data_IF_395291819001
#
_entry.id   IF_395291819001
#
_cell.length_a   1.000
_cell.length_b   1.000
_cell.length_c   1.000
_cell.angle_alpha   90.00
_cell.angle_beta   90.00
_cell.angle_gamma   90.00
#
_symmetry.space_group_name_H-M   'P 1'
#
loop_
_entity.id
_entity.type
_entity.pdbx_description
1 polymer ?
#
# COMPACT_ATOMS: atom_id res chain seq x y z
N UNK A 1 61.17 37.77 -12.15
CA UNK A 1 60.29 37.19 -11.33
C UNK A 1 58.65 37.34 -11.53
N UNK A 2 58.06 36.17 -11.08
CA UNK A 2 56.80 35.63 -11.41
C UNK A 2 55.91 36.42 -11.13
N UNK A 3 54.68 36.38 -12.29
CA UNK A 3 53.50 36.92 -12.49
C UNK A 3 52.76 35.41 -11.90
N UNK A 4 52.12 35.56 -10.77
CA UNK A 4 51.30 34.25 -10.06
C UNK A 4 50.24 34.51 -10.82
N UNK A 5 49.28 33.65 -11.58
CA UNK A 5 47.83 33.42 -12.04
C UNK A 5 47.75 33.22 -11.32
N UNK A 6 47.00 33.35 -10.64
CA UNK A 6 45.91 32.43 -9.80
C UNK A 6 44.91 31.87 -10.88
N UNK A 7 44.76 30.65 -11.25
CA UNK A 7 43.27 30.04 -11.79
C UNK A 7 42.38 30.17 -10.67
N UNK A 8 41.67 30.79 -11.29
CA UNK A 8 39.84 30.81 -10.77
C UNK A 8 39.61 29.38 -11.01
N UNK A 9 39.76 27.97 -10.10
CA UNK A 9 38.75 26.59 -11.03
C UNK A 9 37.37 27.36 -10.85
N UNK A 10 37.06 26.66 -12.23
CA UNK A 10 35.63 26.85 -12.76
C UNK A 10 34.89 25.39 -11.67
N UNK A 11 34.18 25.87 -11.12
CA UNK A 11 33.07 25.22 -10.57
C UNK A 11 32.07 24.45 -11.94
N UNK A 12 32.33 23.08 -11.83
CA UNK A 12 32.00 22.32 -12.87
C UNK A 12 30.30 22.64 -12.74
N UNK A 13 29.70 22.86 -14.01
CA UNK A 13 28.20 23.47 -13.90
C UNK A 13 27.18 21.92 -13.54
N UNK A 14 26.76 21.76 -12.35
CA UNK A 14 26.27 20.95 -12.29
C UNK A 14 24.83 20.81 -13.43
N UNK A 15 24.79 19.78 -14.18
CA UNK A 15 24.03 19.64 -15.51
C UNK A 15 22.44 19.83 -14.74
N UNK A 16 21.58 20.87 -15.25
CA UNK A 16 20.22 21.32 -15.46
C UNK A 16 19.25 20.04 -14.61
N UNK A 17 19.21 20.14 -13.83
CA UNK A 17 17.88 19.41 -12.79
C UNK A 17 16.56 18.80 -13.99
N UNK A 18 16.45 17.32 -14.51
CA UNK A 18 15.72 17.38 -15.50
C UNK A 18 14.36 17.59 -14.34
N UNK A 19 12.68 17.64 -15.62
CA UNK A 19 11.65 18.02 -15.01
C UNK A 19 10.98 16.98 -15.24
N UNK A 20 11.46 15.64 -15.61
CA UNK A 20 10.46 14.10 -15.98
C UNK A 20 11.05 13.32 -15.19
N UNK A 21 10.66 12.06 -14.75
CA UNK A 21 11.09 11.29 -13.70
C UNK A 21 11.94 10.34 -14.32
N UNK A 22 12.18 9.86 -15.80
CA UNK A 22 13.49 9.37 -16.11
C UNK A 22 14.45 10.23 -16.20
N UNK A 23 14.90 11.19 -16.38
CA UNK A 23 15.69 11.74 -15.55
C UNK A 23 16.54 12.41 -14.47
N UNK A 24 15.36 12.25 -13.80
CA UNK A 24 15.35 12.61 -12.47
C UNK A 24 15.76 11.73 -11.63
N UNK A 25 15.48 10.30 -12.34
CA UNK A 25 16.05 8.62 -11.33
C UNK A 25 17.95 8.85 -11.79
N UNK A 26 18.26 9.70 -12.82
CA UNK A 26 19.64 9.48 -13.08
C UNK A 26 20.41 10.75 -12.65
N UNK A 27 19.95 11.67 -13.23
CA UNK A 27 20.50 12.65 -11.97
C UNK A 27 21.40 12.26 -10.61
N UNK A 28 22.74 12.71 -10.59
CA UNK A 28 23.44 12.26 -9.37
C UNK A 28 22.54 13.22 -7.59
N UNK A 29 22.17 14.45 -7.92
CA UNK A 29 21.71 15.11 -7.15
C UNK A 29 20.12 14.50 -6.30
N UNK A 30 19.32 14.19 -7.28
CA UNK A 30 18.36 13.47 -7.03
C UNK A 30 18.73 12.03 -5.98
N UNK A 31 19.76 11.10 -6.74
CA UNK A 31 19.98 10.05 -6.11
C UNK A 31 20.74 10.32 -4.62
N UNK A 32 21.57 11.34 -4.23
CA UNK A 32 22.16 11.80 -3.16
C UNK A 32 20.89 12.26 -2.52
N UNK A 33 19.81 13.07 -2.23
CA UNK A 33 18.83 13.79 -1.78
C UNK A 33 17.66 12.11 -1.30
N UNK A 34 17.92 11.18 -2.02
CA UNK A 34 16.77 9.88 -2.18
C UNK A 34 17.43 9.33 -0.91
N UNK A 35 18.84 9.45 -0.87
CA UNK A 35 20.18 8.41 -0.33
C UNK A 35 19.44 9.26 1.17
N UNK A 36 19.36 10.17 1.82
CA UNK A 36 19.32 10.93 2.77
C UNK A 36 18.19 10.50 3.34
N UNK A 37 16.86 10.37 2.43
CA UNK A 37 15.53 10.42 3.11
C UNK A 37 15.32 8.66 3.67
N UNK A 38 16.35 7.93 3.16
CA UNK A 38 16.22 6.18 2.48
C UNK A 38 16.01 5.81 4.28
N UNK A 39 15.58 4.70 4.78
CA UNK A 39 15.87 4.13 6.08
C UNK A 39 17.34 3.26 5.66
N UNK A 40 18.27 3.46 6.61
CA UNK A 40 19.59 2.65 6.67
C UNK A 40 20.20 1.62 5.98
N UNK A 41 19.15 0.77 6.31
CA UNK A 41 19.22 -0.63 5.55
C UNK A 41 18.33 -0.65 4.07
N UNK A 42 18.15 0.44 3.86
CA UNK A 42 17.51 0.53 2.62
C UNK A 42 18.43 0.87 1.17
N UNK A 43 19.71 0.19 0.48
CA UNK A 43 20.16 0.68 -0.61
C UNK A 43 19.77 1.79 -1.86
N UNK A 44 20.24 2.75 -2.39
CA UNK A 44 19.73 3.38 -3.04
C UNK A 44 19.63 2.77 -4.70
N UNK A 45 20.41 1.48 -4.78
CA UNK A 45 19.99 0.85 -5.71
C UNK A 45 18.89 0.00 -5.68
N UNK A 46 18.63 -0.42 -4.33
CA UNK A 46 17.15 -0.82 -4.65
C UNK A 46 15.87 -0.23 -4.59
N UNK A 47 15.77 1.16 -4.28
CA UNK A 47 15.12 2.39 -4.46
C UNK A 47 14.62 2.57 -6.43
N UNK A 48 16.16 2.53 -6.98
CA UNK A 48 16.02 2.59 -8.49
C UNK A 48 15.39 1.74 -9.27
N UNK A 49 15.60 0.29 -8.82
CA UNK A 49 15.22 -0.75 -9.01
C UNK A 49 13.78 -1.40 -9.23
N UNK A 50 13.17 -0.60 -8.19
CA UNK A 50 11.64 -0.67 -7.68
C UNK A 50 11.07 0.34 -8.63
N UNK A 51 11.39 1.69 -8.71
CA UNK A 51 11.37 2.81 -9.47
C UNK A 51 11.27 2.48 -11.05
N UNK A 52 12.16 1.76 -11.38
CA UNK A 52 12.34 1.20 -13.36
C UNK A 52 11.07 0.17 -13.15
N UNK A 53 10.55 -0.93 -11.93
CA UNK A 53 10.20 -1.64 -12.16
C UNK A 53 8.60 -1.35 -12.55
N UNK A 54 8.69 -0.39 -11.31
CA UNK A 54 7.07 0.27 -11.10
C UNK A 54 6.84 0.82 -12.56
N UNK A 55 7.29 1.54 -13.18
CA UNK A 55 7.04 2.81 -14.29
C UNK A 55 6.95 1.57 -15.58
N UNK A 56 7.97 0.31 -15.69
CA UNK A 56 7.55 -0.56 -16.90
C UNK A 56 6.53 -1.15 -16.49
N UNK A 57 6.18 -1.40 -15.04
CA UNK A 57 4.61 -2.03 -15.07
C UNK A 57 3.44 -1.08 -15.12
N UNK A 58 3.27 -0.10 -14.92
CA UNK A 58 2.67 1.08 -15.53
C UNK A 58 3.03 2.15 -15.79
N UNK A 59 3.01 1.86 -17.18
CA UNK A 59 3.47 3.16 -18.06
C UNK A 59 2.77 4.67 -17.96
N UNK A 60 1.80 4.33 -17.22
CA UNK A 60 0.93 5.76 -16.73
C UNK A 60 0.99 6.30 -15.68
N UNK A 61 2.56 5.85 -14.94
CA UNK A 61 3.10 6.56 -13.69
C UNK A 61 4.18 7.58 -14.58
N UNK A 62 4.46 7.62 -15.91
CA UNK A 62 5.55 8.73 -16.33
C UNK A 62 5.07 10.01 -16.58
N UNK A 63 3.03 10.13 -16.31
CA UNK A 63 2.74 11.07 -16.42
C UNK A 63 2.36 11.80 -15.42
N UNK A 64 2.69 11.20 -14.25
CA UNK A 64 2.30 11.82 -12.88
C UNK A 64 3.59 12.57 -12.97
N UNK A 65 3.49 13.87 -11.57
CA UNK A 65 4.30 14.52 -11.19
C UNK A 65 5.61 13.96 -10.72
N UNK A 66 6.55 14.18 -10.97
CA UNK A 66 8.06 14.06 -10.10
C UNK A 66 8.22 13.54 -8.46
N UNK A 67 7.43 14.38 -7.90
CA UNK A 67 7.14 15.18 -7.02
C UNK A 67 6.32 13.74 -5.97
N UNK A 68 5.04 13.74 -6.80
CA UNK A 68 3.78 12.66 -6.31
C UNK A 68 4.74 10.67 -6.55
N UNK A 69 5.65 10.67 -7.38
CA UNK A 69 6.00 9.48 -7.59
C UNK A 69 6.84 9.34 -6.55
N UNK A 70 8.08 9.86 -6.35
CA UNK A 70 9.49 9.84 -6.10
C UNK A 70 8.49 9.73 -4.28
N UNK A 71 7.62 10.47 -3.75
CA UNK A 71 6.78 10.81 -2.57
C UNK A 71 6.46 9.34 -2.19
N UNK A 72 5.78 9.06 -3.18
CA UNK A 72 5.12 7.77 -2.96
C UNK A 72 5.80 6.47 -3.11
N UNK A 73 7.09 6.58 -4.16
CA UNK A 73 7.84 5.78 -3.54
C UNK A 73 8.83 5.32 -2.64
N UNK A 74 9.70 6.73 -1.61
CA UNK A 74 9.87 6.74 -0.65
C UNK A 74 9.06 6.17 0.28
N UNK A 75 7.75 6.45 0.36
CA UNK A 75 6.54 5.98 1.60
C UNK A 75 6.76 4.16 1.66
N UNK A 76 6.53 4.00 0.43
CA UNK A 76 6.45 1.94 0.10
C UNK A 76 7.93 1.78 0.54
N UNK A 77 9.09 2.26 0.26
CA UNK A 77 10.22 1.99 0.63
C UNK A 77 10.32 2.28 2.24
N UNK A 78 9.74 3.18 2.61
CA UNK A 78 9.65 3.59 4.16
C UNK A 78 9.25 2.74 5.28
N UNK A 79 7.95 1.79 4.62
CA UNK A 79 7.09 0.62 5.11
C UNK A 79 7.91 -0.79 4.96
N UNK A 80 8.91 -0.35 4.01
CA UNK A 80 9.87 -2.05 3.37
C UNK A 80 8.51 -2.59 2.77
N UNK A 81 8.05 -1.77 1.42
CA UNK A 81 7.13 -2.81 1.16
C UNK A 81 7.90 -2.65 -0.44
N UNK A 82 7.22 -3.70 -1.43
CA UNK A 82 7.46 -3.95 -2.65
C UNK A 82 6.46 -3.48 -3.88
N UNK A 83 6.77 -2.55 -3.81
CA UNK A 83 5.41 -1.58 -5.42
C UNK A 83 5.62 -2.53 -6.67
N UNK A 84 4.42 -2.46 -6.70
CA UNK A 84 3.82 -3.11 -8.48
C UNK A 84 4.50 -4.56 -8.94
N UNK A 85 4.36 -5.52 -7.65
CA UNK A 85 4.99 -6.72 -8.09
C UNK A 85 3.88 -7.64 -7.87
N UNK A 86 4.20 -8.57 -8.30
CA UNK A 86 3.27 -10.45 -7.86
C UNK A 86 2.76 -10.25 -6.23
N UNK A 87 4.06 -9.97 -5.64
CA UNK A 87 3.77 -10.15 -4.30
C UNK A 87 2.74 -9.25 -3.19
N UNK A 88 1.95 -8.13 -4.05
CA UNK A 88 0.82 -7.41 -4.30
C UNK A 88 1.40 -6.87 -2.57
N UNK A 89 2.07 -6.23 -2.25
CA UNK A 89 2.08 -5.65 -0.90
C UNK A 89 2.39 -4.04 -1.01
N UNK A 90 2.45 -3.36 -2.04
CA UNK A 90 1.89 -1.68 -2.53
C UNK A 90 2.02 -1.73 -4.10
N UNK A 91 1.54 -0.67 -4.07
CA UNK A 91 0.86 -0.11 -5.49
C UNK A 91 1.13 0.95 -5.67
N UNK A 92 1.87 1.69 -6.64
CA UNK A 92 1.70 2.90 -7.15
C UNK A 92 0.85 3.15 -8.44
N UNK A 93 0.36 3.81 -8.31
CA UNK A 93 -1.18 3.89 -8.97
C UNK A 93 -1.47 5.49 -9.51
N UNK A 94 -1.23 5.79 -10.77
CA UNK A 94 -1.89 7.11 -11.45
C UNK A 94 -3.39 7.76 -11.12
N UNK A 95 -3.11 8.56 -10.44
CA UNK A 95 -4.98 9.08 -9.97
C UNK A 95 -4.58 10.58 -10.63
N UNK A 96 -6.01 11.07 -10.72
CA UNK A 96 -6.44 12.50 -11.77
C UNK A 96 -6.45 13.50 -9.80
N UNK A 97 -5.61 13.66 -8.80
CA UNK A 97 -5.83 14.41 -8.34
C UNK A 97 -5.96 16.13 -8.43
N UNK A 98 -7.24 16.65 -8.59
CA UNK A 98 -7.87 18.27 -9.01
C UNK A 98 -7.28 18.29 -10.13
N UNK A 99 -7.85 17.04 -10.88
CA UNK A 99 -7.44 17.23 -12.47
C UNK A 99 -5.78 17.10 -13.33
N UNK A 100 -4.50 17.09 -12.03
CA UNK A 100 -3.36 16.64 -12.29
C UNK A 100 -3.26 14.81 -12.19
N UNK A 101 -2.68 14.56 -13.17
CA UNK A 101 -1.76 12.98 -12.66
C UNK A 101 -0.81 12.88 -11.32
N UNK A 102 -1.26 12.71 -10.55
CA UNK A 102 -0.65 12.13 -9.32
C UNK A 102 -0.34 10.98 -8.67
N UNK A 103 0.92 10.20 -8.68
CA UNK A 103 0.66 8.85 -8.41
C UNK A 103 0.50 8.97 -6.67
N UNK A 104 0.15 8.08 -6.69
CA UNK A 104 -0.60 7.69 -5.19
C UNK A 104 0.17 6.05 -4.95
N UNK A 105 0.44 5.86 -3.54
CA UNK A 105 0.74 4.99 -2.97
C UNK A 105 -0.37 4.43 -2.48
N UNK A 106 -1.12 2.92 -2.62
CA UNK A 106 -1.96 2.20 -2.41
C UNK A 106 -1.49 0.78 -1.31
N UNK A 107 -1.03 0.53 -0.21
CA UNK A 107 -0.92 -1.05 0.63
C UNK A 107 -1.84 -1.87 0.22
N UNK A 108 -1.13 -2.46 -0.81
CA UNK A 108 -2.31 -3.89 -0.61
C UNK A 108 -2.46 -4.54 0.55
N UNK A 109 -3.73 -5.86 0.70
CA UNK A 109 -3.85 -6.72 2.31
C UNK A 109 -2.62 -7.37 2.20
N UNK A 110 -1.88 -7.69 1.28
CA UNK A 110 -0.26 -8.37 1.59
C UNK A 110 0.51 -7.76 2.54
N UNK A 111 0.60 -6.22 1.92
CA UNK A 111 1.73 -5.21 2.75
C UNK A 111 0.87 -4.99 3.92
N UNK A 112 -0.50 -4.46 4.25
CA UNK A 112 -0.90 -4.21 5.50
C UNK A 112 -0.97 -5.90 6.40
N UNK A 113 -1.00 -6.76 5.79
CA UNK A 113 -1.14 -8.30 6.87
C UNK A 113 0.81 -8.42 7.37
N UNK A 114 1.61 -7.92 6.26
CA UNK A 114 2.68 -7.87 6.72
C UNK A 114 3.30 -6.89 7.48
N UNK A 115 2.72 -6.02 7.49
CA UNK A 115 3.33 -4.82 8.56
C UNK A 115 2.87 -5.53 9.79
N UNK A 116 1.60 -6.16 10.21
CA UNK A 116 0.78 -6.25 10.88
C UNK A 116 1.59 -7.58 11.67
N UNK A 117 1.91 -8.39 11.08
CA UNK A 117 3.00 -9.28 11.78
C UNK A 117 4.23 -9.11 11.82
N UNK A 118 4.70 -7.79 11.89
CA UNK A 118 5.92 -7.42 12.18
C UNK A 118 5.79 -7.10 13.82
N UNK A 119 4.61 -6.93 14.58
CA UNK A 119 4.32 -6.70 15.80
C UNK A 119 4.45 -8.32 16.99
N UNK A 120 5.45 -8.23 17.46
CA UNK A 120 5.58 -9.54 18.43
C UNK A 120 3.93 -10.11 18.53
N UNK A 121 2.86 -9.56 19.16
CA UNK A 121 1.55 -9.64 19.92
C UNK A 121 0.77 -10.55 18.85
N UNK A 122 0.86 -10.00 17.44
CA UNK A 122 -0.12 -10.80 16.06
C UNK A 122 0.52 -11.90 15.77
N UNK A 123 0.02 -13.28 16.03
CA UNK A 123 0.23 -14.55 15.79
C UNK A 123 -0.09 -14.64 14.05
N UNK A 124 -1.55 -14.51 13.47
CA UNK A 124 -2.23 -14.96 13.07
C UNK A 124 -3.48 -13.77 12.08
N UNK A 125 -3.70 -13.87 10.91
CA UNK A 125 -4.19 -12.75 10.65
C UNK A 125 -5.71 -13.22 9.31
N UNK A 126 -6.73 -13.75 9.62
CA UNK A 126 -7.58 -14.02 8.70
C UNK A 126 -8.08 -13.07 8.52
N UNK A 127 -8.98 -12.92 6.73
CA UNK A 127 -10.19 -12.39 6.39
C UNK A 127 -10.89 -12.96 5.48
N UNK A 128 -12.24 -13.30 5.20
CA UNK A 128 -12.93 -13.84 4.54
C UNK A 128 -14.30 -13.01 3.92
N UNK A 129 -14.95 -12.86 3.01
CA UNK A 129 -15.95 -12.96 1.78
C UNK A 129 -17.12 -13.68 2.71
N UNK A 130 -18.17 -13.20 3.44
CA UNK A 130 -18.98 -14.02 4.00
C UNK A 130 -20.41 -14.42 2.58
N UNK A 131 -21.03 -15.12 2.13
CA UNK A 131 -21.92 -14.90 1.19
C UNK A 131 -23.47 -15.67 1.70
N UNK A 132 -24.20 -15.51 1.09
CA UNK A 132 -25.94 -15.68 1.46
C UNK A 132 -26.27 -16.97 2.00
N UNK A 133 -25.24 -17.72 1.35
CA UNK A 133 -25.28 -19.60 1.36
C UNK A 133 -24.69 -20.27 2.25
N UNK A 134 -23.80 -19.17 3.04
CA UNK A 134 -22.71 -19.75 4.07
C UNK A 134 -23.58 -20.13 5.13
N UNK A 135 -22.94 -20.98 6.34
CA UNK A 135 -23.44 -20.98 7.33
C UNK A 135 -22.30 -19.77 8.38
N UNK A 136 -22.60 -18.69 8.48
CA UNK A 136 -22.59 -17.49 9.61
C UNK A 136 -23.39 -17.12 10.65
N UNK A 137 -22.76 -17.03 11.32
CA UNK A 137 -23.15 -16.46 12.87
C UNK A 137 -21.86 -16.01 13.41
N UNK A 138 -21.80 -14.49 14.10
CA UNK A 138 -21.44 -13.62 14.50
C UNK A 138 -21.94 -13.61 16.29
N UNK A 139 -21.34 -13.28 17.11
CA UNK A 139 -21.55 -12.89 18.62
C UNK A 139 -20.36 -11.97 19.08
N UNK A 140 -21.07 -10.72 19.26
CA UNK A 140 -20.44 -9.67 19.99
C UNK A 140 -20.84 -9.72 21.22
N UNK A 141 -20.28 -9.70 22.58
CA UNK A 141 -20.20 -9.18 23.99
C UNK A 141 -18.66 -9.58 25.13
N UNK A 142 -19.12 -10.46 26.30
CA UNK A 142 -17.92 -10.64 26.95
C UNK A 142 -17.17 -12.07 26.05
N UNK A 143 -17.76 -12.49 25.20
CA UNK A 143 -17.13 -13.62 24.48
C UNK A 143 -17.45 -13.54 23.10
N UNK A 144 -16.50 -12.51 22.51
CA UNK A 144 -16.51 -12.12 20.71
C UNK A 144 -16.18 -14.17 20.22
N UNK A 145 -17.55 -14.38 19.39
CA UNK A 145 -17.35 -15.42 18.06
C UNK A 145 -17.63 -15.38 17.02
N UNK A 146 -16.66 -15.92 16.05
CA UNK A 146 -17.29 -16.02 14.65
C UNK A 146 -17.32 -17.72 14.32
N UNK A 147 -18.40 -17.83 13.72
CA UNK A 147 -18.78 -19.23 13.45
C UNK A 147 -19.03 -18.71 11.58
N UNK A 148 -17.72 -19.58 10.42
CA UNK A 148 -18.29 -19.76 9.40
C UNK A 148 -17.59 -20.70 8.71
N UNK A 149 -19.13 -21.73 8.18
CA UNK A 149 -18.44 -22.50 7.36
C UNK A 149 -19.28 -22.35 6.16
N UNK A 150 -18.46 -22.33 4.90
CA UNK A 150 -18.40 -21.47 3.77
C UNK A 150 -18.80 -22.97 3.16
N UNK A 151 -20.01 -22.59 2.28
CA UNK A 151 -21.10 -23.61 1.61
C UNK A 151 -20.32 -24.53 0.47
N UNK A 152 -20.41 -25.54 -0.11
CA UNK A 152 -19.46 -26.21 -1.00
C UNK A 152 -20.28 -25.68 -2.52
N UNK A 153 -19.38 -25.70 -3.29
CA UNK A 153 -20.82 -25.47 -4.76
C UNK A 153 -20.88 -23.68 -4.73
N UNK A 154 -22.26 -23.51 -5.41
CA UNK A 154 -22.95 -22.10 -5.22
C UNK A 154 -23.15 -21.72 -3.91
N UNK A 155 -22.19 -20.54 -3.50
CA UNK A 155 -22.60 -19.67 -1.84
C UNK A 155 -23.26 -18.77 -1.97
N UNK A 156 -23.82 -18.23 -3.44
CA UNK A 156 -24.66 -17.02 -3.62
C UNK A 156 -23.90 -16.04 -3.37
N UNK A 157 -24.54 -15.08 -3.34
CA UNK A 157 -24.02 -12.91 -3.08
C UNK A 157 -23.51 -13.18 -1.95
N UNK A 158 -22.41 -11.85 -1.86
CA UNK A 158 -21.39 -11.68 -0.76
C UNK A 158 -22.66 -10.70 -0.05
N UNK A 159 -22.65 -11.19 1.12
CA UNK A 159 -23.57 -10.13 1.93
C UNK A 159 -22.70 -9.47 2.86
N UNK A 160 -21.75 -10.12 3.26
CA UNK A 160 -20.28 -8.65 4.27
C UNK A 160 -18.81 -9.27 4.37
N UNK A 161 -17.85 -8.88 5.05
CA UNK A 161 -16.81 -9.58 5.36
C UNK A 161 -16.46 -9.33 6.67
N UNK A 162 -15.72 -10.60 6.91
CA UNK A 162 -14.62 -10.38 8.29
C UNK A 162 -13.27 -10.50 8.22
N UNK A 163 -12.58 -10.19 9.44
CA UNK A 163 -11.28 -10.32 9.95
C UNK A 163 -11.11 -10.58 11.24
N UNK A 164 -9.95 -11.43 11.38
CA UNK A 164 -9.64 -11.94 12.82
C UNK A 164 -7.95 -11.78 12.45
N UNK A 165 -7.87 -11.21 14.40
CA UNK A 165 -6.34 -10.82 14.43
C UNK A 165 -6.32 -11.87 16.01
N UNK A 166 -5.57 -12.99 15.99
CA UNK A 166 -5.12 -13.49 16.73
C UNK A 166 -3.84 -13.13 17.82
N UNK A 167 -3.86 -12.63 19.22
CA UNK A 167 -2.81 -13.08 19.59
C UNK A 167 -2.38 -13.63 20.34
N UNK A 168 -0.68 -13.40 20.56
CA UNK A 168 0.10 -14.25 21.66
C UNK A 168 -0.40 -14.61 23.14
N UNK A 169 -1.67 -14.09 23.32
CA UNK A 169 -2.27 -14.15 25.09
C UNK A 169 -3.18 -15.07 24.66
N UNK A 170 -3.59 -15.69 23.57
CA UNK A 170 -4.55 -16.48 22.88
C UNK A 170 -5.97 -16.20 23.40
N UNK A 171 -6.04 -14.23 22.99
CA UNK A 171 -6.99 -13.09 22.38
C UNK A 171 -7.19 -13.15 21.49
N UNK A 172 -7.95 -12.57 20.58
CA UNK A 172 -8.69 -12.07 19.38
C UNK A 172 -8.99 -11.40 19.08
N UNK A 173 -9.03 -10.87 18.40
CA UNK A 173 -9.45 -8.94 17.35
C UNK A 173 -10.43 -9.34 16.48
N UNK A 174 -11.95 -9.55 16.56
CA UNK A 174 -12.65 -9.14 15.43
C UNK A 174 -13.31 -8.22 14.81
N UNK A 175 -13.97 -8.70 13.56
CA UNK A 175 -14.41 -7.43 13.21
C UNK A 175 -15.10 -7.94 11.82
N UNK A 176 -16.50 -8.00 11.71
CA UNK A 176 -17.41 -8.41 11.27
C UNK A 176 -17.88 -6.65 10.22
N UNK A 177 -17.86 -6.83 8.90
CA UNK A 177 -19.29 -5.81 7.83
C UNK A 177 -20.19 -6.04 7.21
N UNK A 178 -20.83 -5.99 7.51
CA UNK A 178 -22.26 -5.89 6.34
C UNK A 178 -22.00 -5.57 5.20
N UNK A 179 -22.31 -5.88 3.79
CA UNK A 179 -22.49 -5.28 2.57
C UNK A 179 -22.13 -4.18 2.49
N UNK A 180 -23.49 -3.30 2.67
CA UNK A 180 -23.74 -1.93 2.60
C UNK A 180 -22.50 -1.20 3.55
N UNK A 181 -21.68 -1.49 4.67
CA UNK A 181 -21.21 -0.99 5.68
C UNK A 181 -20.11 -0.50 4.54
N UNK A 182 -19.34 -2.09 3.93
CA UNK A 182 -18.00 -2.10 3.33
C UNK A 182 -18.05 -1.40 2.18
N UNK A 183 -19.62 -1.67 1.38
CA UNK A 183 -19.38 -0.16 -0.12
C UNK A 183 -19.90 1.25 0.27
N UNK A 184 -19.92 1.55 1.71
CA UNK A 184 -19.42 3.02 1.91
C UNK A 184 -18.17 3.58 1.83
N UNK A 185 -17.07 2.29 1.73
CA UNK A 185 -15.64 3.17 2.09
C UNK A 185 -15.12 3.17 0.37
N UNK A 186 -16.36 2.43 -0.58
CA UNK A 186 -15.94 2.41 -1.99
C UNK A 186 -15.34 4.40 -2.70
N UNK A 187 -14.66 4.51 -3.08
CA UNK A 187 -14.11 5.44 -3.74
C UNK A 187 -15.13 6.16 -4.48
N UNK A 188 -15.31 7.59 -4.68
CA UNK A 188 -16.14 8.12 -5.63
C UNK A 188 -16.04 7.74 -7.11
N UNK A 189 -14.85 7.15 -7.69
CA UNK A 189 -15.10 6.57 -9.17
C UNK A 189 -14.57 5.12 -9.35
N UNK A 190 -15.37 4.23 -7.95
CA UNK A 190 -15.12 2.80 -7.68
C UNK A 190 -15.31 1.92 -8.89
N UNK A 191 -15.87 2.47 -9.72
CA UNK A 191 -16.22 1.55 -11.27
C UNK A 191 -14.98 1.52 -11.89
N UNK A 192 -14.30 2.54 -11.96
CA UNK A 192 -12.97 2.05 -12.48
C UNK A 192 -11.79 1.73 -11.68
N UNK A 193 -12.03 1.25 -10.72
CA UNK A 193 -11.04 0.69 -9.32
C UNK A 193 -11.58 -1.11 -9.46
N UNK A 194 -10.81 -1.61 -9.09
CA UNK A 194 -10.91 -3.17 -8.59
C UNK A 194 -12.24 -3.59 -7.93
N UNK A 195 -13.49 -2.46 -7.27
CA UNK A 195 -14.39 -2.67 -7.08
C UNK A 195 -15.12 -2.80 -8.21
N UNK A 196 -15.22 -1.91 -9.40
CA UNK A 196 -15.95 -2.52 -10.30
C UNK A 196 -15.34 -3.50 -11.52
N UNK A 197 -15.08 -4.46 -10.83
CA UNK A 197 -14.61 -5.48 -11.72
C UNK A 197 -15.92 -6.66 -11.96
N UNK A 198 -15.63 -7.40 -13.00
CA UNK A 198 -17.17 -8.52 -13.18
C UNK A 198 -16.54 -9.80 -12.52
N UNK A 199 -15.57 -9.75 -12.64
CA UNK A 199 -14.77 -11.08 -11.52
C UNK A 199 -15.52 -10.63 -9.78
N UNK A 200 -16.24 -11.23 -9.24
CA UNK A 200 -16.75 -11.04 -7.89
C UNK A 200 -15.68 -11.46 -6.90
N UNK A 201 -14.46 -12.74 -7.38
CA UNK A 201 -13.50 -12.56 -6.38
C UNK A 201 -12.40 -11.39 -6.45
N UNK A 202 -11.97 -10.41 -7.50
CA UNK A 202 -11.73 -9.27 -7.38
C UNK A 202 -12.20 -8.01 -6.46
N UNK A 203 -13.35 -8.29 -6.65
CA UNK A 203 -14.24 -7.36 -5.80
C UNK A 203 -14.46 -7.68 -4.05
N UNK A 204 -14.58 -9.07 -4.00
CA UNK A 204 -14.05 -9.58 -2.57
C UNK A 204 -13.01 -9.68 -2.26
N UNK A 205 -11.75 -9.60 -2.61
CA UNK A 205 -10.45 -9.01 -2.48
C UNK A 205 -10.13 -7.39 -1.70
N UNK A 206 -11.08 -6.38 -2.46
CA UNK A 206 -11.34 -5.34 -2.12
C UNK A 206 -12.36 -5.19 -0.51
N UNK A 207 -13.50 -5.78 -0.57
CA UNK A 207 -14.38 -5.91 0.77
C UNK A 207 -13.36 -6.24 1.87
N UNK A 208 -12.46 -7.58 1.85
CA UNK A 208 -11.72 -7.89 2.98
C UNK A 208 -10.79 -7.17 3.13
N UNK A 209 -10.64 -6.53 2.09
CA UNK A 209 -9.25 -5.67 2.18
C UNK A 209 -9.86 -4.89 3.34
N UNK A 210 -11.09 -3.85 3.20
CA UNK A 210 -11.68 -2.93 4.00
C UNK A 210 -11.81 -3.29 5.32
N UNK A 211 -11.80 -4.20 5.38
CA UNK A 211 -12.27 -5.34 6.73
C UNK A 211 -10.99 -5.06 7.95
N UNK A 212 -10.17 -5.59 7.06
CA UNK A 212 -8.78 -5.40 7.17
C UNK A 212 -7.90 -4.44 7.67
N UNK A 213 -8.05 -3.05 7.32
CA UNK A 213 -7.74 -2.41 7.22
C UNK A 213 -7.80 -1.37 8.52
N UNK A 214 -9.45 -1.88 8.47
CA UNK A 214 -10.47 -1.54 9.96
C UNK A 214 -10.01 -2.00 10.90
N UNK A 215 -9.75 -3.34 10.88
CA UNK A 215 -9.66 -4.13 12.63
C UNK A 215 -8.18 -3.83 12.31
N UNK A 216 -7.09 -3.54 11.50
CA UNK A 216 -5.63 -3.04 12.01
C UNK A 216 -5.80 -1.67 12.89
N UNK A 217 -6.65 -0.86 12.83
CA UNK A 217 -6.49 0.56 13.90
C UNK A 217 -6.72 -0.25 15.29
N UNK A 218 -7.50 -1.14 15.34
CA UNK A 218 -7.90 -1.86 16.90
C UNK A 218 -6.99 -2.50 17.17
N UNK A 219 -5.96 -2.97 16.54
CA UNK A 219 -4.43 -4.24 16.88
C UNK A 219 -3.25 -3.13 17.38
N UNK A 220 -2.98 -3.92 18.12
CA UNK A 220 -1.50 -3.52 18.62
C UNK A 220 -0.74 -3.52 17.39
N UNK A 221 -0.18 -2.37 16.83
CA UNK A 221 0.75 -2.14 15.27
C UNK A 221 1.81 -1.37 15.95
N UNK A 222 2.78 -1.60 15.04
CA UNK A 222 4.27 -1.10 15.29
C UNK A 222 3.63 0.60 14.31
N UNK A 223 4.70 0.97 14.53
CA UNK A 223 4.53 2.76 14.04
C UNK A 223 3.81 2.51 12.66
N UNK A 224 4.93 1.83 11.76
CA UNK A 224 4.66 1.50 10.00
C UNK A 224 3.51 1.09 9.63
N UNK A 225 3.20 0.02 10.67
CA UNK A 225 1.85 -0.65 10.52
C UNK A 225 0.60 0.72 10.45
N UNK A 226 0.52 1.28 12.01
CA UNK A 226 -0.49 2.18 11.69
C UNK A 226 -0.86 3.21 10.24
N UNK A 227 1.33 3.69 9.88
CA UNK A 227 1.33 5.12 9.07
C UNK A 227 0.47 4.07 7.66
N UNK A 228 0.78 2.86 7.46
CA UNK A 228 0.06 2.52 6.38
C UNK A 228 -1.62 2.31 6.19
N UNK A 229 -1.91 2.09 7.33
CA UNK A 229 -3.65 2.24 7.31
C UNK A 229 -3.69 3.69 6.82
N UNK A 230 -3.11 4.89 7.26
CA UNK A 230 -3.20 6.20 7.08
C UNK A 230 -3.25 6.65 5.82
N UNK A 231 -1.67 5.98 5.07
CA UNK A 231 -1.80 6.08 3.97
C UNK A 231 -2.58 5.87 2.52
N UNK A 232 -2.98 4.45 3.43
CA UNK A 232 -4.45 4.26 2.34
C UNK A 232 -5.48 4.48 2.52
N UNK A 233 -5.78 5.61 3.04
CA UNK A 233 -7.29 6.14 3.61
C UNK A 233 -7.26 7.73 2.22
#
# INVERSE_FOLDING_TARGET
MQKTDTAIAKRADTPPVPKDIKGLLEHETTQGQLASVMPEDAKPERLLRLALSALRQTPGLLKCTPASFFGSLIGACALGLEVNTPAGEAYLVPFKVKGKPTCTLIVGYRGLSKLAYQHEKVVSIARHAVKANDVFRIAYGTEETIVHEPKTGDRGPTIGAYAVVKLANGGSISKYMPLDEINSHRPSHWESTPWGDKNEHVVDEMRTKTVLKSILKDTPSTANARRAVTIDE
#
